data_IF_929270039149
#
_entry.id   IF_929270039149
#
_cell.length_a   1.000
_cell.length_b   1.000
_cell.length_c   1.000
_cell.angle_alpha   90.00
_cell.angle_beta   90.00
_cell.angle_gamma   90.00
#
_symmetry.space_group_name_H-M   'P 1'
#
loop_
_entity.id
_entity.type
_entity.pdbx_description
1 polymer ?
#
# COMPACT_ATOMS: atom_id res chain seq x y z
N UNK A 1 5.70 24.28 -14.66
CA UNK A 1 6.36 23.80 -13.83
C UNK A 1 5.26 23.53 -12.65
N UNK A 2 4.71 22.18 -11.90
CA UNK A 2 3.87 22.18 -10.75
C UNK A 2 4.61 22.30 -9.73
N UNK A 3 3.72 23.11 -8.79
CA UNK A 3 4.08 23.36 -7.41
C UNK A 3 3.36 22.81 -6.57
N UNK A 4 4.06 22.45 -5.57
CA UNK A 4 3.32 20.80 -4.58
C UNK A 4 3.65 21.16 -3.06
N UNK A 5 2.48 21.14 -2.02
CA UNK A 5 2.09 20.83 -0.78
C UNK A 5 1.86 19.30 -0.32
N UNK A 6 3.05 19.17 0.81
CA UNK A 6 2.95 17.53 1.34
C UNK A 6 2.68 17.83 2.79
N UNK A 7 1.50 17.31 2.94
CA UNK A 7 0.96 16.51 4.44
C UNK A 7 0.87 15.48 4.48
N UNK A 8 1.98 15.69 5.85
CA UNK A 8 2.70 14.21 6.46
C UNK A 8 3.56 13.67 5.62
N UNK A 9 5.22 14.17 6.04
CA UNK A 9 6.24 14.52 5.96
C UNK A 9 7.08 12.50 6.61
N UNK A 10 6.22 11.35 6.71
CA UNK A 10 6.83 9.99 6.64
C UNK A 10 7.33 9.98 5.73
N UNK A 11 7.56 8.48 5.36
CA UNK A 11 8.28 7.66 4.24
C UNK A 11 7.75 7.83 3.24
N UNK A 12 6.29 7.67 3.03
CA UNK A 12 5.85 7.68 1.85
C UNK A 12 5.61 9.11 1.94
N UNK A 13 5.13 10.14 2.33
CA UNK A 13 5.33 11.70 2.14
C UNK A 13 6.99 12.30 1.30
N UNK A 14 7.82 11.37 2.02
CA UNK A 14 8.80 12.02 1.37
C UNK A 14 9.35 11.41 0.05
N UNK A 15 9.04 9.98 -0.10
CA UNK A 15 8.95 9.16 -1.08
C UNK A 15 8.05 9.75 -2.71
N UNK A 16 6.93 10.14 -2.28
CA UNK A 16 6.08 11.00 -3.41
C UNK A 16 6.73 12.31 -3.56
N UNK A 17 7.07 13.00 -2.81
CA UNK A 17 7.78 14.46 -3.06
C UNK A 17 9.31 14.29 -3.32
N UNK A 18 9.74 13.65 -3.73
CA UNK A 18 11.31 12.77 -4.20
C UNK A 18 10.87 12.53 -5.39
N UNK A 19 9.84 11.62 -5.87
CA UNK A 19 9.44 11.41 -7.48
C UNK A 19 8.70 12.84 -7.68
N UNK A 20 8.57 13.46 -6.97
CA UNK A 20 7.63 14.55 -7.66
C UNK A 20 8.62 15.66 -8.09
N UNK A 21 10.20 15.78 -7.35
CA UNK A 21 11.05 16.95 -7.84
C UNK A 21 11.82 16.32 -8.66
N UNK A 22 11.92 14.54 -8.89
CA UNK A 22 12.59 13.97 -9.99
C UNK A 22 12.28 14.15 -11.65
N UNK A 23 10.63 14.61 -11.58
CA UNK A 23 9.95 14.53 -12.88
C UNK A 23 9.01 15.82 -12.63
N UNK A 24 10.41 17.37 -12.47
CA UNK A 24 9.95 18.59 -12.15
C UNK A 24 9.40 19.35 -11.61
N UNK A 25 8.94 18.77 -10.91
CA UNK A 25 7.80 19.35 -9.76
C UNK A 25 8.69 20.42 -8.30
N UNK A 26 7.92 21.26 -7.97
CA UNK A 26 8.30 22.07 -6.53
C UNK A 26 7.72 21.78 -5.49
N UNK A 27 8.51 21.26 -4.41
CA UNK A 27 7.65 21.54 -3.25
C UNK A 27 7.87 23.09 -2.61
N UNK A 28 6.86 23.54 -2.26
CA UNK A 28 6.66 25.05 -1.92
C UNK A 28 6.28 25.03 -0.56
N UNK A 29 5.44 23.67 0.31
CA UNK A 29 4.86 23.93 1.68
C UNK A 29 4.90 22.47 1.87
N UNK A 30 5.38 22.45 2.92
CA UNK A 30 5.58 20.75 4.24
C UNK A 30 4.42 21.02 5.33
N UNK A 31 3.59 20.46 5.74
CA UNK A 31 2.63 20.49 7.16
C UNK A 31 2.86 19.47 7.29
N UNK A 32 3.93 19.01 8.96
CA UNK A 32 4.08 17.99 9.28
C UNK A 32 4.18 18.27 10.55
N UNK A 33 3.56 17.59 12.17
CA UNK A 33 3.49 18.21 12.95
C UNK A 33 4.64 17.82 13.94
N UNK A 34 5.38 16.56 13.68
CA UNK A 34 6.48 16.16 14.42
C UNK A 34 7.51 17.13 13.82
N UNK A 35 7.81 17.72 14.95
CA UNK A 35 9.00 18.96 14.37
C UNK A 35 10.44 17.98 14.12
N UNK A 36 10.75 16.89 14.31
CA UNK A 36 11.97 16.47 13.92
C UNK A 36 11.93 15.96 12.12
N UNK A 37 10.91 15.42 11.77
CA UNK A 37 10.67 14.95 10.46
C UNK A 37 10.22 16.04 9.73
N UNK A 38 9.90 17.39 10.28
CA UNK A 38 9.47 18.35 9.76
C UNK A 38 10.56 19.40 9.45
N UNK A 39 11.67 19.36 10.25
CA UNK A 39 13.12 19.88 10.16
C UNK A 39 13.82 18.84 9.13
N UNK A 40 13.82 17.86 9.00
CA UNK A 40 14.11 16.68 7.82
C UNK A 40 13.80 17.06 6.49
N UNK A 41 12.45 17.18 6.23
CA UNK A 41 11.78 17.96 5.14
C UNK A 41 11.93 19.14 4.55
N UNK A 42 12.47 19.83 5.66
CA UNK A 42 13.47 21.46 5.01
C UNK A 42 14.53 21.32 4.75
N UNK A 43 15.40 20.34 5.20
CA UNK A 43 16.72 20.07 4.97
C UNK A 43 16.58 19.45 3.66
N UNK A 44 15.13 18.60 2.94
CA UNK A 44 15.31 18.53 1.95
C UNK A 44 14.67 19.13 0.49
N UNK A 45 13.88 20.01 0.99
CA UNK A 45 13.20 20.95 0.56
C UNK A 45 13.50 22.40 0.93
N UNK A 46 14.49 22.92 1.11
CA UNK A 46 14.95 24.42 1.71
C UNK A 46 14.38 25.80 1.04
N UNK A 47 13.27 25.39 0.14
CA UNK A 47 12.51 26.12 -0.47
C UNK A 47 11.11 26.67 0.18
N UNK A 48 10.61 25.18 0.89
CA UNK A 48 9.48 24.90 1.31
C UNK A 48 9.27 25.86 2.80
N UNK A 49 8.21 26.25 2.58
CA UNK A 49 7.37 26.95 3.81
C UNK A 49 7.20 25.91 4.95
N UNK A 50 7.69 25.94 5.85
CA UNK A 50 7.38 24.81 7.18
C UNK A 50 6.11 25.21 8.02
N UNK A 51 5.06 24.21 7.62
CA UNK A 51 3.85 24.29 8.64
C UNK A 51 3.64 23.04 9.40
N UNK A 52 3.16 23.22 10.91
CA UNK A 52 2.89 22.57 12.33
C UNK A 52 1.97 21.64 11.83
N UNK A 53 0.92 21.78 10.65
CA UNK A 53 -0.26 21.00 10.61
C UNK A 53 -0.87 21.27 9.16
N UNK A 54 -1.54 20.71 8.54
CA UNK A 54 -2.93 20.95 7.22
C UNK A 54 -3.80 22.25 7.55
N UNK A 55 -4.08 22.57 8.55
CA UNK A 55 -5.18 23.06 9.19
C UNK A 55 -4.37 24.56 8.90
N UNK A 56 -3.21 25.15 9.13
CA UNK A 56 -2.16 25.98 8.70
C UNK A 56 -2.28 26.05 7.51
N UNK A 57 -2.14 25.28 7.11
CA UNK A 57 -2.21 25.16 5.02
C UNK A 57 -3.54 25.42 4.74
N UNK A 58 -4.71 24.96 4.88
CA UNK A 58 -5.90 25.00 4.89
C UNK A 58 -6.49 26.74 5.00
N UNK A 59 -5.41 27.25 6.11
CA UNK A 59 -6.11 28.78 6.62
C UNK A 59 -5.89 29.86 5.77
N UNK A 60 -5.19 29.42 4.28
CA UNK A 60 -4.64 30.48 3.76
C UNK A 60 -5.09 30.62 2.15
N UNK A 61 -4.84 31.37 1.53
CA UNK A 61 -5.34 31.03 0.05
C UNK A 61 -3.96 29.83 -0.98
N UNK A 62 -4.52 29.11 -1.55
CA UNK A 62 -3.89 28.22 -2.17
C UNK A 62 -2.90 28.68 -2.34
N UNK A 63 -1.73 28.16 -2.61
CA UNK A 63 0.03 28.47 -2.43
C UNK A 63 0.13 27.37 -3.40
N UNK A 64 -0.11 25.98 -3.46
CA UNK A 64 1.05 25.42 -4.70
C UNK A 64 -0.73 24.63 -5.41
N UNK A 65 -0.28 24.23 -6.97
CA UNK A 65 -1.50 23.75 -7.62
C UNK A 65 -1.91 22.23 -7.29
N UNK A 66 -1.07 21.73 -6.68
CA UNK A 66 -1.40 20.24 -5.92
C UNK A 66 -0.86 19.89 -4.75
N UNK A 67 -1.63 18.69 -3.49
CA UNK A 67 -1.00 18.70 -2.58
C UNK A 67 -0.78 17.03 -2.41
N UNK A 68 0.00 16.22 -2.01
CA UNK A 68 0.49 14.91 -1.49
C UNK A 68 -0.22 15.13 0.19
N UNK A 69 -1.31 14.16 0.18
CA UNK A 69 -1.60 13.59 1.30
C UNK A 69 -1.20 12.38 2.00
N UNK A 70 -0.51 12.28 2.71
CA UNK A 70 -0.11 11.06 3.50
C UNK A 70 0.24 10.54 5.20
N UNK A 71 -0.33 11.56 5.59
CA UNK A 71 -0.47 11.39 6.65
C UNK A 71 -1.02 10.04 7.53
N UNK A 72 -1.44 9.33 9.06
CA UNK A 72 -2.23 8.04 9.25
C UNK A 72 -3.33 8.34 8.52
N UNK A 73 -3.95 6.88 8.17
CA UNK A 73 -5.02 6.41 7.43
C UNK A 73 -6.45 6.53 8.01
N UNK A 74 -6.34 7.14 9.29
CA UNK A 74 -7.95 8.19 10.23
C UNK A 74 -7.42 8.49 9.61
N UNK A 75 -6.36 10.08 9.49
CA UNK A 75 -6.38 11.26 9.50
C UNK A 75 -6.38 11.69 7.87
N UNK A 76 -6.84 11.14 6.69
CA UNK A 76 -7.07 11.32 5.64
C UNK A 76 -8.01 11.88 5.19
N UNK A 77 -9.19 12.13 5.65
CA UNK A 77 -10.94 12.55 5.76
C UNK A 77 -10.55 14.09 5.69
N UNK A 78 -10.25 14.62 6.52
CA UNK A 78 -10.30 15.85 7.14
C UNK A 78 -9.67 16.96 6.12
N UNK A 79 -8.49 16.39 5.85
CA UNK A 79 -7.50 16.99 5.15
C UNK A 79 -7.94 16.87 3.16
N UNK A 80 -8.13 15.75 2.98
CA UNK A 80 -8.64 15.67 1.82
C UNK A 80 -9.93 16.76 1.05
N UNK A 81 -10.64 16.36 1.69
CA UNK A 81 -12.51 17.23 1.39
C UNK A 81 -11.84 18.59 1.67
N UNK A 82 -10.85 19.09 3.02
CA UNK A 82 -10.82 20.65 2.68
C UNK A 82 -10.07 20.91 1.80
N UNK A 83 -8.61 20.63 1.50
CA UNK A 83 -7.98 21.10 0.92
C UNK A 83 -8.46 20.70 -0.86
N UNK A 84 -9.41 19.47 -1.23
CA UNK A 84 -9.83 19.49 -2.49
C UNK A 84 -11.08 20.44 -2.98
N UNK A 85 -12.05 20.99 -1.57
CA UNK A 85 -12.73 22.03 -1.61
C UNK A 85 -11.85 23.62 -2.01
N UNK A 86 -10.52 23.93 -1.87
CA UNK A 86 -9.95 24.58 -1.73
C UNK A 86 -9.54 24.76 -3.52
N UNK A 87 -9.66 24.01 -4.56
CA UNK A 87 -9.14 24.01 -5.62
C UNK A 87 -7.69 23.04 -5.97
N UNK A 88 -6.99 22.58 -4.64
CA UNK A 88 -5.85 21.71 -4.83
C UNK A 88 -6.57 20.30 -5.42
N UNK A 89 -5.74 20.45 -6.41
CA UNK A 89 -5.47 19.01 -7.06
C UNK A 89 -4.80 18.19 -6.12
N UNK A 90 -5.52 16.84 -6.04
CA UNK A 90 -4.59 16.12 -4.77
C UNK A 90 -4.64 14.87 -5.31
N UNK A 91 -2.99 13.94 -3.92
CA UNK A 91 -2.58 12.99 -4.38
C UNK A 91 -3.08 12.34 -3.01
N UNK A 92 -3.49 11.37 -2.94
CA UNK A 92 -4.09 10.67 -1.33
C UNK A 92 -3.37 9.45 -1.50
N UNK A 93 -2.88 9.18 0.53
CA UNK A 93 -2.11 7.85 0.07
C UNK A 93 -3.25 6.87 0.60
N UNK A 94 -3.21 5.80 0.45
CA UNK A 94 -4.10 4.79 1.09
C UNK A 94 -4.18 4.39 2.21
N UNK A 95 -4.82 3.82 2.70
CA UNK A 95 -6.37 3.86 2.36
C UNK A 95 -7.01 4.73 2.37
N UNK A 96 -7.61 5.27 1.45
CA UNK A 96 -8.48 6.44 1.41
C UNK A 96 -8.85 6.53 2.45
N UNK A 97 -9.63 5.45 3.08
CA UNK A 97 -10.33 6.51 4.67
C UNK A 97 -10.58 4.88 5.27
N UNK A 98 -10.65 4.60 6.74
CA UNK A 98 -10.76 4.02 7.97
C UNK A 98 -12.09 2.99 7.85
N UNK A 99 -12.90 4.24 7.66
CA UNK A 99 -14.75 3.49 7.13
C UNK A 99 -15.04 4.56 5.43
N UNK A 100 -15.67 3.53 5.41
CA UNK A 100 -17.02 3.45 4.13
C UNK A 100 -17.32 5.18 3.78
N UNK A 101 -18.22 5.02 4.54
CA UNK A 101 -18.91 6.87 4.91
C UNK A 101 -17.74 7.77 3.96
N UNK A 102 -16.78 7.59 4.86
CA UNK A 102 -15.61 8.68 4.42
C UNK A 102 -15.09 8.99 3.32
N UNK A 103 -14.83 7.18 3.03
CA UNK A 103 -14.28 7.26 1.43
C UNK A 103 -15.21 8.17 0.22
N UNK A 104 -17.05 7.63 0.66
CA UNK A 104 -17.54 8.74 -0.21
C UNK A 104 -17.88 10.03 -0.21
N UNK A 105 -17.62 10.69 1.26
CA UNK A 105 -17.01 11.89 1.27
C UNK A 105 -15.92 12.23 0.81
N UNK A 106 -15.28 11.96 0.44
CA UNK A 106 -14.04 12.47 -0.41
C UNK A 106 -14.25 12.28 -1.55
N UNK A 107 -14.99 11.19 -2.53
CA UNK A 107 -15.23 11.11 -3.61
C UNK A 107 -16.19 12.58 -4.30
N UNK A 108 -16.93 12.38 -3.20
CA UNK A 108 -18.03 13.57 -3.63
C UNK A 108 -17.67 14.81 -3.54
N UNK A 109 -16.33 15.33 -2.69
CA UNK A 109 -15.54 16.33 -2.41
C UNK A 109 -15.16 16.66 -3.32
N UNK A 110 -13.94 15.88 -3.66
CA UNK A 110 -13.64 15.79 -5.44
C UNK A 110 -14.52 15.56 -6.53
N UNK A 111 -15.29 15.02 -6.69
CA UNK A 111 -16.08 15.98 -8.03
C UNK A 111 -16.93 17.00 -7.76
N UNK A 112 -17.26 17.51 -6.60
CA UNK A 112 -17.92 18.40 -6.37
C UNK A 112 -16.85 19.79 -6.74
N UNK A 113 -15.69 19.53 -6.32
CA UNK A 113 -14.59 20.41 -6.75
C UNK A 113 -13.46 20.53 -7.79
N UNK A 114 -14.22 19.48 -8.63
CA UNK A 114 -13.55 19.36 -10.38
C UNK A 114 -11.97 19.25 -10.26
N UNK A 115 -11.40 18.84 -9.40
CA UNK A 115 -10.68 18.92 -9.03
C UNK A 115 -9.74 16.92 -9.85
N UNK A 116 -8.44 17.51 -10.01
CA UNK A 116 -7.22 16.17 -10.73
C UNK A 116 -7.44 15.38 -9.15
N UNK A 117 -7.86 14.25 -8.67
CA UNK A 117 -7.31 13.88 -7.47
C UNK A 117 -7.11 12.16 -8.00
N UNK A 118 -6.15 11.50 -7.25
CA UNK A 118 -5.54 10.72 -7.61
C UNK A 118 -5.36 9.34 -5.96
N UNK A 119 -5.78 8.17 -5.97
CA UNK A 119 -5.24 7.68 -4.53
C UNK A 119 -4.33 6.74 -4.86
N UNK A 120 -3.17 6.23 -4.08
CA UNK A 120 -2.11 5.61 -3.92
C UNK A 120 -2.16 4.25 -4.48
N UNK A 121 -3.23 4.04 -5.30
CA UNK A 121 -2.91 2.35 -5.69
C UNK A 121 -1.73 2.39 -6.37
N UNK A 122 -0.63 2.61 -6.03
CA UNK A 122 0.41 2.21 -7.14
C UNK A 122 0.88 1.19 -7.82
N UNK A 123 0.52 -0.40 -7.54
CA UNK A 123 0.34 -1.10 -8.51
C UNK A 123 -0.21 -1.03 -9.64
N UNK A 124 -0.78 -0.36 -10.24
CA UNK A 124 -1.55 -0.45 -11.01
C UNK A 124 -0.62 0.56 -12.96
N UNK A 125 -0.03 1.62 -11.74
CA UNK A 125 1.42 1.96 -12.41
C UNK A 125 2.45 1.25 -12.80
N UNK A 126 2.74 0.43 -12.12
CA UNK A 126 4.11 -0.81 -12.45
C UNK A 126 4.34 -1.05 -13.41
N UNK A 127 5.47 -1.38 -14.32
CA UNK A 127 5.75 -1.96 -15.32
C UNK A 127 5.33 -3.27 -16.21
N UNK A 128 5.30 -3.80 -14.60
CA UNK A 128 4.23 -5.51 -14.70
C UNK A 128 3.24 -5.58 -15.03
N UNK A 129 2.49 -4.28 -14.04
CA UNK A 129 0.69 -4.38 -14.37
C UNK A 129 0.61 -3.78 -16.04
N UNK A 130 1.31 -2.93 -16.51
CA UNK A 130 1.26 -2.27 -17.75
C UNK A 130 1.28 -3.36 -18.81
N UNK A 131 2.56 -4.26 -18.71
CA UNK A 131 2.55 -5.59 -19.63
C UNK A 131 1.26 -6.36 -19.51
N UNK A 132 1.11 -6.84 -17.87
CA UNK A 132 0.24 -7.57 -18.03
C UNK A 132 -1.47 -7.30 -18.36
N UNK A 133 -1.37 -5.69 -18.23
CA UNK A 133 -3.05 -5.32 -19.21
C UNK A 133 -2.65 -5.34 -20.91
N UNK A 134 -1.28 -4.71 -21.65
CA UNK A 134 -1.30 -4.67 -23.10
C UNK A 134 -1.67 -6.29 -23.06
N UNK A 135 -0.86 -7.35 -22.85
CA UNK A 135 -0.65 -8.69 -22.97
C UNK A 135 -2.70 -8.90 -22.90
N UNK A 136 -3.54 -8.55 -22.25
CA UNK A 136 -4.65 -9.09 -21.61
C UNK A 136 -5.52 -8.05 -22.52
N UNK A 137 -5.41 -6.87 -23.02
CA UNK A 137 -6.19 -6.00 -24.08
C UNK A 137 -5.38 -6.11 -25.41
N UNK A 138 -4.85 -7.14 -25.97
CA UNK A 138 -4.22 -7.19 -27.21
C UNK A 138 -5.36 -8.81 -27.62
N UNK A 139 -5.62 -9.41 -26.79
CA UNK A 139 -6.58 -10.72 -26.57
C UNK A 139 -6.03 -11.91 -26.50
N UNK A 140 -4.32 -11.68 -26.48
CA UNK A 140 -3.56 -13.15 -26.30
C UNK A 140 -3.68 -13.94 -25.73
N UNK A 141 -4.57 -13.45 -24.41
CA UNK A 141 -5.49 -14.73 -23.41
C UNK A 141 -7.44 -15.09 -24.02
N UNK A 142 -7.36 -14.42 -24.87
CA UNK A 142 -9.34 -14.38 -24.78
C UNK A 142 -10.15 -13.69 -23.65
N UNK A 143 -11.16 -13.59 -23.01
CA UNK A 143 -12.00 -13.30 -21.93
C UNK A 143 -11.42 -13.82 -20.93
N UNK A 144 -10.58 -13.10 -20.07
CA UNK A 144 -10.89 -13.70 -18.58
C UNK A 144 -11.73 -14.55 -17.87
N UNK A 145 -11.44 -15.85 -17.47
CA UNK A 145 -12.50 -16.64 -16.79
C UNK A 145 -12.08 -16.73 -15.01
N UNK A 146 -10.76 -16.70 -14.75
CA UNK A 146 -10.19 -16.65 -13.45
C UNK A 146 -9.09 -16.48 -13.02
N UNK A 147 -9.16 -15.61 -11.84
CA UNK A 147 -7.49 -15.12 -11.85
C UNK A 147 -7.29 -15.46 -10.25
N UNK A 148 -5.98 -15.92 -9.92
CA UNK A 148 -5.38 -15.94 -8.47
C UNK A 148 -4.31 -15.47 -8.20
N UNK A 149 -4.06 -14.87 -7.13
CA UNK A 149 -3.96 -13.86 -6.62
C UNK A 149 -3.15 -14.23 -5.15
N UNK A 150 -1.68 -14.19 -4.89
CA UNK A 150 -0.76 -14.14 -3.50
C UNK A 150 -0.31 -12.53 -3.15
N UNK A 151 -0.91 -12.18 -2.15
CA UNK A 151 0.13 -10.95 -1.29
C UNK A 151 1.21 -11.91 -0.59
N UNK A 152 2.61 -12.25 -0.81
CA UNK A 152 2.76 -12.77 0.27
C UNK A 152 3.41 -11.72 1.45
N UNK A 153 2.92 -11.33 2.45
CA UNK A 153 3.28 -10.08 3.22
C UNK A 153 4.83 -10.39 3.53
N UNK A 154 5.09 -12.21 3.83
CA UNK A 154 6.59 -12.12 4.39
C UNK A 154 6.36 -12.20 5.84
N UNK A 155 6.89 -12.94 6.59
CA UNK A 155 6.73 -13.23 8.43
C UNK A 155 7.67 -11.82 8.91
N UNK A 156 8.66 -11.23 8.41
CA UNK A 156 9.40 -10.43 9.53
C UNK A 156 8.90 -8.88 8.74
N UNK A 157 7.81 -8.73 8.08
CA UNK A 157 7.53 -7.84 7.36
C UNK A 157 5.88 -7.78 8.53
N UNK A 158 5.00 -8.68 8.36
CA UNK A 158 4.07 -9.01 9.14
C UNK A 158 4.10 -8.91 10.71
N UNK A 159 5.44 -9.54 11.07
CA UNK A 159 5.87 -9.14 13.02
C UNK A 159 6.18 -7.82 13.50
N UNK A 160 6.84 -6.99 12.19
CA UNK A 160 7.47 -5.59 12.24
C UNK A 160 6.04 -4.64 12.10
N UNK A 161 5.00 -4.84 11.19
CA UNK A 161 3.86 -3.54 10.87
C UNK A 161 2.38 -3.82 11.54
N UNK A 162 2.31 -5.24 11.85
CA UNK A 162 0.65 -5.84 11.92
C UNK A 162 0.83 -6.57 13.51
N UNK A 163 2.35 -6.84 14.23
CA UNK A 163 1.87 -7.14 15.35
C UNK A 163 2.39 -6.49 16.42
N UNK A 164 4.14 -5.94 15.83
CA UNK A 164 4.09 -4.87 16.62
C UNK A 164 4.18 -3.26 16.40
N UNK A 165 3.61 -2.93 15.09
CA UNK A 165 3.33 -1.99 14.48
C UNK A 165 2.25 -0.87 14.73
N UNK A 166 1.93 0.16 14.04
CA UNK A 166 1.26 0.85 14.34
C UNK A 166 -0.48 0.09 13.31
N UNK A 167 0.01 -1.01 12.45
CA UNK A 167 -1.45 -1.61 12.16
C UNK A 167 -2.02 -2.91 12.90
N UNK A 168 -1.26 -2.57 14.25
CA UNK A 168 -1.71 -4.27 14.61
C UNK A 168 -2.68 -4.72 15.08
N UNK A 169 -3.49 -3.31 15.74
CA UNK A 169 -5.17 -3.41 15.74
C UNK A 169 -5.87 -2.37 15.23
N UNK A 170 -6.88 -3.25 14.87
CA UNK A 170 -8.12 -2.80 14.12
C UNK A 170 -8.65 -1.38 14.63
N UNK A 171 -8.74 -1.28 15.85
CA UNK A 171 -9.69 0.28 16.11
C UNK A 171 -8.44 1.14 16.21
N UNK A 172 -7.20 0.72 16.48
CA UNK A 172 -6.02 1.98 15.85
C UNK A 172 -5.81 2.41 14.51
N UNK A 173 -6.07 1.58 13.42
CA UNK A 173 -5.79 1.70 12.06
C UNK A 173 -6.81 0.92 11.75
N UNK A 174 -6.99 0.31 11.23
CA UNK A 174 -8.00 -0.59 10.33
C UNK A 174 -7.67 -2.35 10.21
N UNK A 175 -8.54 -2.92 9.98
CA UNK A 175 -8.61 -4.25 9.91
C UNK A 175 -7.57 -4.63 8.83
N UNK A 176 -6.43 -5.88 8.59
CA UNK A 176 -5.77 -6.09 7.78
C UNK A 176 -5.70 -5.85 6.39
N UNK A 177 -6.97 -6.72 5.88
CA UNK A 177 -6.84 -6.17 4.24
C UNK A 177 -7.29 -5.29 4.09
N UNK A 178 -7.69 -4.25 4.44
CA UNK A 178 -7.88 -2.82 4.54
C UNK A 178 -6.25 -1.99 4.69
N UNK A 179 -5.89 -2.20 5.43
CA UNK A 179 -4.64 -1.32 5.70
C UNK A 179 -3.73 -1.80 4.46
N UNK A 180 -3.46 -3.09 4.43
CA UNK A 180 -2.18 -3.73 3.35
C UNK A 180 -2.94 -4.01 2.07
N UNK A 181 -3.95 -5.12 1.72
CA UNK A 181 -4.23 -5.16 0.49
C UNK A 181 -5.40 -4.92 -0.02
N UNK A 182 -5.88 -3.57 0.26
CA UNK A 182 -6.47 -2.51 -0.47
C UNK A 182 -5.67 -2.93 -2.22
N UNK A 183 -4.51 -2.20 -2.43
CA UNK A 183 -3.70 -2.38 -3.62
C UNK A 183 -4.17 -3.96 -4.50
N UNK A 184 -4.41 -4.74 -3.58
CA UNK A 184 -4.83 -6.52 -4.34
C UNK A 184 -5.60 -6.45 -4.71
N UNK A 185 -6.87 -5.89 -4.02
CA UNK A 185 -8.38 -5.95 -4.72
C UNK A 185 -8.58 -5.08 -5.43
N UNK A 186 -7.73 -3.97 -5.48
CA UNK A 186 -7.92 -2.75 -6.51
C UNK A 186 -6.85 -3.35 -7.85
N UNK A 187 -5.86 -4.01 -7.77
CA UNK A 187 -5.43 -4.29 -8.44
C UNK A 187 -6.42 -5.55 -9.49
N UNK A 188 -6.58 -6.77 -8.83
CA UNK A 188 -7.49 -7.06 -9.44
C UNK A 188 -8.93 -6.71 -10.19
N UNK A 189 -9.33 -5.56 -9.53
CA UNK A 189 -10.61 -4.98 -10.09
C UNK A 189 -9.63 -4.77 -11.55
N UNK A 190 -8.66 -3.59 -11.53
CA UNK A 190 -8.02 -2.96 -12.65
C UNK A 190 -7.52 -4.02 -13.48
N UNK A 191 -7.28 -4.83 -13.83
CA UNK A 191 -6.75 -6.13 -14.25
C UNK A 191 -8.26 -6.74 -15.23
N UNK A 192 -9.06 -7.50 -14.38
CA UNK A 192 -10.25 -7.92 -14.82
C UNK A 192 -11.04 -7.41 -15.64
N UNK A 193 -10.70 -5.17 -15.39
CA UNK A 193 -11.97 -4.69 -15.85
C UNK A 193 -13.90 -4.51 -15.58
N UNK A 194 -13.59 -5.34 -14.45
CA UNK A 194 -15.16 -5.63 -14.26
C UNK A 194 -14.99 -5.18 -12.65
N UNK A 195 -16.27 -4.80 -11.88
CA UNK A 195 -16.79 -4.85 -10.91
C UNK A 195 -16.92 -6.28 -10.52
N UNK A 196 -16.58 -6.06 -9.13
CA UNK A 196 -17.01 -7.54 -8.00
C UNK A 196 -18.41 -6.84 -7.91
N UNK A 197 -19.21 -8.19 -7.67
CA UNK A 197 -20.55 -8.41 -7.63
C UNK A 197 -21.34 -8.75 -5.85
N UNK A 198 -20.13 -10.13 -5.82
CA UNK A 198 -20.32 -10.57 -4.56
C UNK A 198 -18.93 -11.16 -4.22
N UNK A 199 -18.83 -11.54 -3.28
CA UNK A 199 -17.80 -12.17 -2.31
C UNK A 199 -17.84 -13.01 -0.81
N UNK A 200 -17.06 -13.81 -0.71
CA UNK A 200 -16.80 -14.46 0.59
C UNK A 200 -15.47 -14.48 1.22
N UNK A 201 -14.99 -14.65 1.89
CA UNK A 201 -14.13 -14.73 2.95
C UNK A 201 -13.47 -15.55 3.90
N UNK A 202 -12.22 -15.67 4.26
CA UNK A 202 -12.12 -16.79 5.60
C UNK A 202 -10.58 -16.06 6.03
N UNK A 203 -10.71 -16.46 7.52
CA UNK A 203 -9.33 -15.74 7.67
C UNK A 203 -9.10 -15.49 9.30
N UNK A 204 -8.03 -15.46 9.73
CA UNK A 204 -8.39 -15.27 11.22
C UNK A 204 -6.48 -14.80 12.01
N UNK A 205 -6.56 -14.79 13.34
CA UNK A 205 -5.52 -14.18 13.70
C UNK A 205 -4.84 -15.75 14.39
N UNK A 206 -3.82 -16.58 13.55
CA UNK A 206 -3.98 -18.23 14.33
C UNK A 206 -2.80 -18.34 15.02
N UNK A 207 -1.18 -17.31 14.38
CA UNK A 207 -0.08 -17.70 14.93
C UNK A 207 0.31 -16.87 16.30
N UNK A 208 -0.22 -15.31 16.06
CA UNK A 208 0.46 -14.25 16.71
C UNK A 208 -0.50 -14.10 17.99
N UNK A 209 -0.48 -14.96 18.95
CA UNK A 209 -0.82 -14.71 20.31
C UNK A 209 -0.89 -15.39 21.56
N UNK A 210 -0.93 -15.50 22.32
CA UNK A 210 -0.45 -15.82 23.65
C UNK A 210 -0.56 -17.41 23.64
N UNK A 211 -1.37 -18.12 23.13
CA UNK A 211 -1.56 -19.28 23.60
C UNK A 211 -0.73 -20.18 22.48
N UNK A 212 0.03 -19.63 21.53
CA UNK A 212 1.50 -20.11 20.57
C UNK A 212 2.71 -20.00 21.43
N UNK A 213 2.59 -18.98 22.24
CA UNK A 213 3.87 -18.45 23.26
C UNK A 213 4.66 -19.59 23.69
N UNK A 214 6.35 -19.74 22.84
CA UNK A 214 6.96 -20.85 23.66
C UNK A 214 7.37 -20.62 25.23
N UNK A 215 7.25 -22.16 25.72
CA UNK A 215 7.89 -21.96 26.90
C UNK A 215 9.45 -21.24 27.24
N UNK A 216 9.70 -20.34 28.08
CA UNK A 216 10.81 -19.78 28.07
C UNK A 216 10.78 -18.63 27.82
N UNK A 217 10.15 -18.48 26.77
CA UNK A 217 9.72 -16.77 25.98
C UNK A 217 9.70 -15.54 26.83
N UNK A 218 10.43 -14.89 26.81
CA UNK A 218 10.52 -13.43 27.56
C UNK A 218 9.58 -12.34 26.80
N UNK A 219 8.81 -11.30 27.78
CA UNK A 219 7.90 -10.58 26.66
C UNK A 219 8.83 -9.62 25.72
N UNK A 220 10.11 -9.45 26.01
CA UNK A 220 10.84 -8.61 24.80
C UNK A 220 11.94 -9.61 24.38
N UNK A 221 12.37 -9.51 23.11
CA UNK A 221 13.52 -10.47 22.53
C UNK A 221 15.09 -10.22 23.48
N UNK A 222 15.56 -9.52 23.25
CA UNK A 222 16.70 -8.95 24.30
C UNK A 222 17.19 -9.57 25.20
N UNK A 223 15.94 -10.01 26.14
CA UNK A 223 15.91 -10.36 27.11
C UNK A 223 15.47 -12.08 27.38
N UNK A 224 15.10 -12.71 26.14
CA UNK A 224 14.01 -14.06 25.32
C UNK A 224 15.56 -14.76 25.56
N UNK A 225 15.04 -15.82 26.33
CA UNK A 225 16.16 -17.49 26.36
C UNK A 225 16.35 -18.75 24.89
N UNK A 226 14.76 -18.41 24.53
CA UNK A 226 14.61 -18.57 23.15
C UNK A 226 14.50 -18.24 22.10
N UNK A 227 14.86 -16.73 22.36
CA UNK A 227 15.59 -16.02 20.63
C UNK A 227 16.36 -16.67 19.86
N UNK A 228 17.42 -17.59 19.98
CA UNK A 228 17.77 -17.64 18.92
C UNK A 228 17.65 -18.72 17.82
N UNK A 229 16.31 -19.43 18.49
CA UNK A 229 15.35 -20.30 18.04
C UNK A 229 14.33 -19.68 17.18
N UNK A 230 14.05 -18.73 17.23
CA UNK A 230 12.59 -17.78 16.89
C UNK A 230 12.75 -17.39 15.46
N UNK A 231 11.74 -17.39 15.03
CA UNK A 231 11.89 -16.34 13.45
C UNK A 231 11.58 -15.88 13.59
N UNK A 232 11.43 -14.74 14.27
CA UNK A 232 10.81 -13.62 14.79
C UNK A 232 10.99 -12.60 15.93
N UNK A 233 12.22 -12.89 15.84
CA UNK A 233 13.47 -12.10 16.93
C UNK A 233 13.82 -11.12 16.43
N UNK A 234 13.28 -9.73 16.78
CA UNK A 234 13.85 -8.66 16.86
C UNK A 234 15.01 -8.17 16.55
N UNK A 235 15.73 -8.77 17.86
CA UNK A 235 16.81 -8.46 17.80
C UNK A 235 17.53 -9.06 16.36
N UNK A 236 17.68 -10.26 15.72
CA UNK A 236 18.37 -10.60 14.67
C UNK A 236 17.86 -10.09 13.27
N UNK A 237 16.19 -9.54 13.17
CA UNK A 237 15.85 -9.22 11.83
C UNK A 237 16.27 -7.53 11.85
N UNK A 238 16.45 -6.73 13.17
CA UNK A 238 16.82 -5.40 12.98
C UNK A 238 18.60 -5.38 12.73
N UNK A 239 18.90 -6.10 13.44
CA UNK A 239 20.63 -6.06 13.42
C UNK A 239 20.98 -6.12 12.15
N UNK A 240 20.72 -7.51 11.65
CA UNK A 240 20.41 -7.93 9.94
C UNK A 240 20.66 -6.21 8.88
N UNK A 241 19.43 -5.31 9.23
CA UNK A 241 19.00 -4.61 8.01
C UNK A 241 20.55 -3.45 8.28
N UNK A 242 21.03 -3.27 9.19
CA UNK A 242 21.91 -2.85 9.54
C UNK A 242 23.04 -2.43 8.49
N UNK A 243 23.36 -1.01 7.61
CA UNK A 243 24.45 -0.91 6.47
C UNK A 243 23.56 -1.25 5.32
N UNK A 244 22.22 -1.48 5.20
CA UNK A 244 21.82 -1.86 3.68
C UNK A 244 21.14 -0.62 3.52
N UNK A 245 21.19 0.14 3.00
CA UNK A 245 20.59 1.64 2.11
C UNK A 245 18.97 1.42 2.04
N UNK A 246 18.57 0.43 1.86
CA UNK A 246 17.82 0.43 1.23
C UNK A 246 16.41 -0.27 2.77
N UNK A 247 17.28 -0.76 3.71
CA UNK A 247 16.61 -0.85 5.19
C UNK A 247 16.74 0.24 5.80
N UNK A 248 17.43 1.34 5.41
CA UNK A 248 17.61 2.66 6.73
C UNK A 248 16.27 3.37 6.50
N UNK A 249 15.78 3.66 5.41
CA UNK A 249 14.43 4.20 5.66
C UNK A 249 13.09 3.82 5.77
N UNK A 250 13.37 2.11 5.29
CA UNK A 250 12.34 1.18 6.05
C UNK A 250 12.89 -0.10 6.17
N UNK A 251 12.58 -0.69 7.31
CA UNK A 251 12.00 -0.17 8.57
C UNK A 251 12.78 0.22 9.63
N UNK A 252 14.15 0.38 9.49
CA UNK A 252 14.97 1.25 10.43
C UNK A 252 14.48 2.40 11.22
N UNK A 253 14.22 2.97 10.18
CA UNK A 253 13.99 4.73 10.53
C UNK A 253 12.24 4.78 11.52
N UNK A 254 11.60 3.64 11.42
CA UNK A 254 9.90 3.56 12.08
C UNK A 254 10.72 3.38 13.56
N UNK A 255 11.88 2.81 13.70
CA UNK A 255 12.05 2.57 15.38
C UNK A 255 13.25 3.21 15.75
N UNK A 256 13.87 4.11 15.42
CA UNK A 256 14.82 5.19 15.83
C UNK A 256 15.12 5.85 14.57
N UNK A 257 15.28 7.21 14.78
CA UNK A 257 15.96 8.34 13.65
C UNK A 257 18.01 8.09 14.31
N UNK A 258 17.89 6.89 15.03
CA UNK A 258 19.63 6.52 15.40
C UNK A 258 19.85 5.62 14.48
N UNK A 259 20.03 5.02 13.80
CA UNK A 259 20.57 4.08 12.79
C UNK A 259 21.69 3.35 13.32
N UNK A 260 22.16 3.28 14.17
CA UNK A 260 23.30 2.86 14.56
C UNK A 260 22.68 1.22 15.61
N UNK A 261 23.59 0.38 15.50
CA UNK A 261 23.77 -1.01 16.50
C UNK A 261 23.09 -0.46 17.99
N UNK A 262 23.80 0.86 19.05
CA UNK A 262 23.09 1.12 19.46
C UNK A 262 21.77 1.74 19.90
N UNK A 263 21.66 2.30 19.25
CA UNK A 263 20.36 3.51 18.30
C UNK A 263 19.42 2.11 18.64
N UNK A 264 19.78 1.49 17.36
CA UNK A 264 18.50 0.16 17.42
C UNK A 264 18.29 -0.77 18.59
N UNK A 265 19.17 -1.23 19.24
CA UNK A 265 19.09 -1.95 20.41
C UNK A 265 18.24 -1.17 22.03
N UNK A 266 18.74 0.48 21.79
CA UNK A 266 17.72 1.05 22.59
C UNK A 266 16.39 1.14 22.33
N UNK A 267 16.46 1.12 20.82
CA UNK A 267 14.74 1.06 20.49
C UNK A 267 14.27 -0.13 20.18
N UNK A 268 14.67 -1.40 20.77
CA UNK A 268 14.31 -2.35 21.20
C UNK A 268 14.08 -3.07 22.62
N UNK A 269 14.67 -2.40 23.44
CA UNK A 269 14.27 -2.20 24.73
C UNK A 269 13.67 -1.44 25.20
N UNK A 270 13.67 -0.11 24.58
CA UNK A 270 12.32 1.09 25.59
C UNK A 270 11.10 0.86 24.37
N UNK A 271 11.26 0.68 22.90
CA UNK A 271 9.55 0.96 22.18
C UNK A 271 9.19 -0.32 21.77
N UNK A 272 8.11 -0.18 21.12
CA UNK A 272 7.24 -1.43 20.69
C UNK A 272 7.94 -2.68 19.84
N UNK A 273 8.66 -1.89 18.90
CA UNK A 273 9.01 -3.16 18.05
C UNK A 273 10.18 -4.61 18.88
N UNK A 274 10.50 -4.38 20.12
CA UNK A 274 11.31 -5.08 20.88
C UNK A 274 10.56 -6.21 21.55
N UNK A 275 9.18 -6.20 21.56
CA UNK A 275 8.38 -6.94 22.31
C UNK A 275 8.03 -8.54 21.68
N UNK A 276 8.00 -9.51 22.50
CA UNK A 276 7.40 -10.67 21.78
C UNK A 276 6.22 -10.52 20.78
N UNK A 277 5.98 -11.29 19.67
CA UNK A 277 4.94 -11.48 18.87
C UNK A 277 3.65 -12.25 19.56
N UNK A 278 4.12 -12.91 20.36
CA UNK A 278 3.08 -14.00 21.23
C UNK A 278 2.54 -12.69 22.52
N UNK A 279 3.02 -11.55 22.78
CA UNK A 279 2.60 -10.90 23.86
C UNK A 279 2.31 -9.20 23.39
N UNK A 280 2.02 -9.28 22.36
CA UNK A 280 1.65 -7.91 21.63
C UNK A 280 -0.11 -8.06 21.60
N UNK A 281 -0.74 -6.83 21.72
CA UNK A 281 -1.68 -6.37 21.72
C UNK A 281 -2.31 -6.44 20.13
N UNK A 282 -1.97 -7.02 19.33
CA UNK A 282 -3.06 -7.75 18.39
C UNK A 282 -3.75 -7.93 17.79
N UNK A 283 -4.91 -7.58 17.11
CA UNK A 283 -6.05 -8.09 16.57
C UNK A 283 -6.32 -8.56 15.30
N UNK A 284 -5.56 -7.61 14.29
CA UNK A 284 -5.36 -8.52 13.01
C UNK A 284 -5.47 -9.43 12.28
N UNK A 285 -5.77 -9.91 11.45
CA UNK A 285 -5.71 -11.45 10.43
C UNK A 285 -4.04 -11.87 10.16
N UNK A 286 -3.26 -12.91 10.59
CA UNK A 286 -1.90 -13.19 9.71
C UNK A 286 -2.44 -14.18 8.78
N UNK A 287 -3.61 -14.40 8.26
CA UNK A 287 -4.08 -15.10 7.26
C UNK A 287 -5.26 -14.60 6.46
N UNK A 288 -5.49 -14.77 5.06
CA UNK A 288 -7.04 -14.13 4.94
C UNK A 288 -7.20 -14.76 3.73
N UNK A 289 -8.16 -15.56 2.90
CA UNK A 289 -8.29 -15.89 1.76
C UNK A 289 -9.50 -14.99 1.18
N UNK A 290 -10.32 -14.54 0.27
CA UNK A 290 -10.88 -14.01 -0.36
C UNK A 290 -11.50 -14.35 -1.81
N UNK A 291 -12.82 -14.99 -2.01
CA UNK A 291 -12.77 -15.45 -3.48
C UNK A 291 -13.98 -14.03 -3.62
N UNK A 292 -13.62 -14.06 -5.16
CA UNK A 292 -14.20 -12.72 -5.78
C UNK A 292 -15.42 -13.18 -6.72
N UNK A 293 -16.78 -12.82 -7.25
CA UNK A 293 -17.03 -12.98 -8.12
C UNK A 293 -17.48 -11.26 -9.24
N UNK A 294 -17.04 -11.63 -10.38
CA UNK A 294 -17.21 -10.16 -10.89
C UNK A 294 -17.80 -10.01 -11.53
N UNK A 295 -18.56 -8.89 -11.94
CA UNK A 295 -19.60 -8.67 -13.67
C UNK A 295 -19.59 -9.57 -14.53
N UNK A 296 -20.34 -10.36 -15.45
CA UNK A 296 -20.20 -11.30 -16.54
C UNK A 296 -19.68 -12.54 -15.95
N UNK A 297 -19.38 -12.69 -14.89
CA UNK A 297 -19.42 -14.74 -14.36
C UNK A 297 -17.82 -15.12 -13.93
N UNK A 298 -17.18 -13.94 -14.12
CA UNK A 298 -15.63 -14.42 -14.09
C UNK A 298 -15.13 -14.23 -12.52
N UNK A 299 -14.19 -15.29 -12.00
CA UNK A 299 -14.01 -15.30 -10.35
C UNK A 299 -12.31 -14.63 -10.25
N UNK A 300 -12.06 -14.33 -8.92
CA UNK A 300 -10.96 -14.35 -8.28
C UNK A 300 -11.09 -15.14 -7.12
N UNK A 301 -9.30 -15.52 -7.02
CA UNK A 301 -9.17 -15.77 -5.44
C UNK A 301 -7.61 -15.50 -4.66
N UNK A 302 -8.03 -14.49 -3.72
CA UNK A 302 -6.92 -13.89 -3.32
C UNK A 302 -6.85 -14.27 -2.09
N UNK A 303 -5.52 -14.40 -1.81
CA UNK A 303 -4.68 -14.96 -0.37
C UNK A 303 -3.72 -13.78 -0.34
N UNK A 304 -4.24 -13.67 1.17
CA UNK A 304 -2.75 -12.64 1.77
C UNK A 304 -2.11 -13.60 3.09
N UNK A 305 -0.92 -13.40 3.30
CA UNK A 305 -0.19 -14.43 4.15
C UNK A 305 0.66 -13.94 5.12
N UNK A 306 0.80 -13.47 6.28
CA UNK A 306 2.23 -13.12 7.15
C UNK A 306 3.05 -14.48 6.97
N UNK A 307 3.21 -15.74 6.43
CA UNK A 307 4.47 -17.18 6.18
C UNK A 307 4.66 -17.74 5.33
N UNK A 308 5.44 -16.08 4.74
CA UNK A 308 5.91 -16.74 3.31
C UNK A 308 7.14 -15.71 3.64
N UNK A 309 8.60 -15.77 2.54
CA UNK A 309 9.63 -15.32 2.61
C UNK A 309 8.90 -13.69 1.83
N UNK A 310 9.48 -12.62 2.04
CA UNK A 310 8.55 -11.67 1.62
C UNK A 310 9.06 -11.27 0.26
N UNK A 311 8.42 -10.99 -0.76
CA UNK A 311 8.31 -11.34 -2.14
C UNK A 311 7.28 -10.24 -2.30
N UNK A 312 7.42 -10.54 -4.52
CA UNK A 312 6.52 -9.66 -4.32
C UNK A 312 5.18 -10.63 -5.12
N UNK A 313 4.02 -10.20 -5.70
CA UNK A 313 2.90 -10.61 -6.03
C UNK A 313 3.06 -11.84 -6.66
N UNK A 314 2.69 -12.71 -6.75
CA UNK A 314 2.52 -14.25 -7.39
C UNK A 314 1.06 -14.00 -7.91
N UNK A 315 1.01 -14.51 -9.22
CA UNK A 315 -0.57 -14.37 -10.08
C UNK A 315 -0.59 -15.11 -10.85
N UNK A 316 -1.75 -15.95 -11.30
CA UNK A 316 -2.24 -16.50 -12.15
C UNK A 316 -3.39 -16.10 -13.41
N UNK A 317 -3.35 -15.95 -14.62
CA UNK A 317 -4.75 -15.01 -14.88
C UNK A 317 -4.89 -16.50 -16.08
N UNK A 318 -6.06 -16.77 -15.86
CA UNK A 318 -6.81 -17.51 -17.00
C UNK A 318 -7.94 -17.68 -17.83
N UNK A 319 -7.35 -17.22 -19.32
CA UNK A 319 -8.17 -16.98 -19.96
C UNK A 319 -9.07 -18.07 -21.24
N UNK A 320 -9.91 -17.75 -21.65
CA UNK A 320 -10.50 -18.64 -23.10
C UNK A 320 -9.56 -18.95 -23.79
N UNK A 321 -8.29 -18.35 -24.61
CA UNK A 321 -7.49 -18.85 -24.82
C UNK A 321 -5.68 -19.03 -24.64
N UNK A 322 -5.89 -19.24 -23.38
CA UNK A 322 -4.23 -18.69 -22.66
C UNK A 322 -3.97 -18.31 -21.73
N UNK A 323 -3.28 -18.43 -20.80
CA UNK A 323 -3.35 -18.20 -19.55
C UNK A 323 -1.97 -17.15 -19.20
N UNK A 324 -1.59 -16.58 -18.13
CA UNK A 324 -0.56 -15.40 -17.62
C UNK A 324 0.12 -16.14 -16.30
N UNK A 325 0.94 -16.37 -16.15
CA UNK A 325 1.33 -16.53 -14.97
C UNK A 325 2.54 -15.08 -14.38
N UNK A 326 3.00 -14.77 -13.29
CA UNK A 326 3.93 -13.50 -13.31
C UNK A 326 3.81 -13.20 -11.51
N UNK A 327 5.16 -13.43 -11.73
CA UNK A 327 5.70 -12.76 -9.85
C UNK A 327 6.11 -11.56 -9.64
N UNK A 328 5.87 -10.44 -10.44
CA UNK A 328 6.27 -8.98 -10.52
C UNK A 328 7.37 -8.52 -11.45
N UNK A 329 8.40 -9.25 -11.61
CA UNK A 329 9.43 -9.13 -12.61
C UNK A 329 9.45 -9.52 -13.38
N UNK A 330 8.76 -10.91 -14.13
CA UNK A 330 8.32 -12.23 -15.13
C UNK A 330 7.15 -12.55 -15.55
N UNK A 331 6.62 -12.19 -16.58
CA UNK A 331 5.43 -12.95 -17.22
C UNK A 331 5.61 -13.79 -18.24
N UNK A 332 5.29 -15.06 -17.60
CA UNK A 332 4.78 -16.33 -18.91
C UNK A 332 3.63 -16.21 -18.85
N UNK A 333 3.54 -16.27 -20.56
CA UNK A 333 2.49 -16.31 -21.39
C UNK A 333 1.92 -17.44 -21.98
N UNK A 334 0.82 -18.33 -21.88
CA UNK A 334 0.42 -19.93 -22.53
C UNK A 334 -0.34 -19.09 -23.67
N UNK A 335 0.22 -19.72 -25.18
CA UNK A 335 -1.14 -19.84 -25.90
C UNK A 335 -1.75 -20.98 -26.26
N UNK A 336 -2.98 -21.23 -26.21
CA UNK A 336 -3.47 -22.61 -26.30
C UNK A 336 -4.29 -22.99 -27.55
N UNK A 337 -4.17 -22.35 -28.25
CA UNK A 337 -3.89 -22.49 -29.99
C UNK A 337 -2.95 -23.38 -30.55
N UNK A 338 -1.68 -22.90 -30.18
CA UNK A 338 -0.05 -23.17 -30.38
C UNK A 338 0.13 -23.81 -29.49
N UNK A 339 0.15 -24.18 -28.62
CA UNK A 339 0.32 -24.30 -27.21
C UNK A 339 2.25 -23.85 -26.69
N UNK A 340 2.05 -22.95 -27.17
CA UNK A 340 3.67 -22.36 -27.52
C UNK A 340 3.19 -21.42 -25.59
N UNK A 341 5.01 -21.62 -25.21
CA UNK A 341 4.72 -20.60 -23.80
C UNK A 341 5.81 -20.00 -24.19
N UNK A 342 6.01 -18.86 -23.60
CA UNK A 342 6.75 -17.33 -24.11
C UNK A 342 7.35 -16.32 -22.45
N UNK A 343 7.97 -16.25 -22.23
CA UNK A 343 8.64 -15.68 -21.36
C UNK A 343 8.54 -13.91 -21.30
N UNK A 344 8.39 -13.13 -20.53
CA UNK A 344 8.40 -11.81 -20.65
C UNK A 344 9.32 -11.11 -19.43
N UNK A 345 10.12 -11.03 -19.43
CA UNK A 345 11.07 -9.77 -18.42
C UNK A 345 10.43 -8.60 -18.70
N UNK A 346 9.66 -8.05 -17.49
CA UNK A 346 9.38 -6.71 -17.56
C UNK A 346 10.45 -6.27 -16.97
N UNK A 347 11.47 -5.96 -16.71
CA UNK A 347 12.83 -5.19 -16.03
C UNK A 347 13.86 -5.13 -17.46
N UNK A 348 13.69 -6.00 -18.27
CA UNK A 348 14.89 -6.05 -19.28
C UNK A 348 15.31 -4.82 -20.22
N UNK A 349 14.12 -4.29 -20.01
CA UNK A 349 14.30 -2.02 -20.61
C UNK A 349 14.85 -1.51 -19.11
N UNK A 350 15.75 -1.96 -18.48
CA UNK A 350 16.21 -1.10 -17.14
C UNK A 350 14.84 -0.65 -16.25
N UNK A 351 13.89 -1.03 -16.31
CA UNK A 351 12.85 -0.92 -15.97
C UNK A 351 12.84 -1.14 -14.30
N UNK A 352 12.14 -0.03 -13.54
CA UNK A 352 12.26 -0.77 -12.06
C UNK A 352 11.89 -2.22 -11.65
N UNK A 353 12.06 -3.15 -11.06
CA UNK A 353 12.34 -4.25 -10.58
C UNK A 353 10.84 -4.40 -9.31
N UNK A 354 10.35 -5.74 -9.24
CA UNK A 354 9.64 -5.99 -8.09
C UNK A 354 10.34 -5.00 -6.53
N UNK A 355 11.75 -5.41 -6.50
CA UNK A 355 12.30 -5.42 -5.26
C UNK A 355 12.57 -3.85 -4.95
N UNK A 356 12.36 -3.09 -6.24
CA UNK A 356 12.14 -1.55 -5.68
C UNK A 356 11.23 -0.82 -5.34
N UNK A 357 10.89 -1.27 -4.08
CA UNK A 357 9.66 -0.75 -3.31
C UNK A 357 8.46 -0.71 -4.73
N UNK A 358 7.39 -1.20 -4.25
CA UNK A 358 5.86 -1.69 -5.01
C UNK A 358 6.46 -1.71 -6.55
N UNK A 359 7.72 -2.13 -7.53
CA UNK A 359 7.85 -2.61 -8.44
C UNK A 359 8.11 -0.83 -9.10
N UNK A 360 8.37 -0.09 -8.79
CA UNK A 360 8.78 1.34 -9.36
C UNK A 360 7.35 1.60 -9.66
N UNK A 361 6.14 1.43 -9.16
CA UNK A 361 4.86 1.70 -8.97
C UNK A 361 4.51 3.38 -8.57
N UNK A 362 5.56 3.56 -7.53
CA UNK A 362 5.80 5.24 -6.76
C UNK A 362 5.76 6.07 -7.99
N UNK A 363 7.12 5.92 -8.70
CA UNK A 363 7.16 6.90 -9.45
C UNK A 363 6.81 6.99 -10.83
N UNK A 364 5.60 6.00 -11.41
CA UNK A 364 4.91 6.21 -12.28
C UNK A 364 3.83 6.83 -11.71
N UNK A 365 2.53 6.41 -10.92
CA UNK A 365 1.86 7.22 -10.18
C UNK A 365 1.83 8.74 -10.15
N UNK A 366 3.24 9.20 -9.24
CA UNK A 366 3.92 10.50 -9.25
C UNK A 366 3.75 11.00 -10.83
N UNK A 367 4.41 10.33 -11.42
CA UNK A 367 4.79 11.12 -12.93
C UNK A 367 2.98 11.34 -14.00
N UNK A 368 2.47 10.17 -13.59
CA UNK A 368 1.02 10.58 -14.25
C UNK A 368 -0.22 11.35 -13.42
N UNK A 369 -0.11 11.76 -11.95
CA UNK A 369 -0.89 12.61 -11.53
C UNK A 369 0.28 14.17 -12.04
N UNK A 370 1.36 14.57 -11.87
CA UNK A 370 1.99 15.40 -12.48
C UNK A 370 1.46 16.21 -13.93
N UNK A 371 1.61 15.06 -14.96
CA UNK A 371 0.98 15.03 -16.47
C UNK A 371 -0.68 15.66 -15.85
N UNK A 372 -1.84 14.70 -15.17
CA UNK A 372 -2.74 15.41 -14.91
C UNK A 372 -2.95 16.41 -14.87
N UNK A 373 -2.30 16.97 -13.76
CA UNK A 373 -2.28 18.13 -13.33
C UNK A 373 -1.67 19.68 -13.87
N UNK A 374 -0.62 18.66 -14.71
CA UNK A 374 -0.22 20.07 -15.91
C UNK A 374 -1.85 20.25 -17.11
N UNK A 375 -2.12 19.09 -17.36
CA UNK A 375 -2.91 19.08 -18.56
C UNK A 375 -4.64 19.57 -18.16
N UNK A 376 -4.23 19.46 -16.90
CA UNK A 376 -5.79 19.10 -16.17
C UNK A 376 -6.61 18.37 -16.60
N UNK A 377 -6.49 17.41 -16.66
CA UNK A 377 -7.33 15.91 -17.12
C UNK A 377 -6.92 14.91 -16.38
N UNK A 378 -8.23 14.96 -15.48
CA UNK A 378 -8.58 13.73 -14.63
C UNK A 378 -8.68 12.30 -15.20
N UNK A 379 -8.85 12.44 -16.10
CA UNK A 379 -8.90 10.98 -17.33
C UNK A 379 -7.18 10.21 -17.47
N UNK A 380 -6.02 10.88 -17.14
CA UNK A 380 -5.32 10.48 -17.23
C UNK A 380 -4.80 9.65 -15.68
N UNK A 381 -5.05 9.60 -14.86
CA UNK A 381 -5.61 8.89 -13.40
C UNK A 381 -6.05 7.77 -13.03
N UNK A 382 -5.15 6.63 -13.39
CA UNK A 382 -5.83 5.06 -13.45
C UNK A 382 -6.52 5.02 -11.88
N UNK A 383 -5.91 5.49 -10.55
CA UNK A 383 -6.74 5.35 -9.61
C UNK A 383 -7.88 6.31 -9.08
N UNK A 384 -8.71 7.01 -9.96
CA UNK A 384 -9.58 7.83 -9.72
C UNK A 384 -10.45 7.52 -8.60
N UNK A 385 -10.51 8.60 -7.59
CA UNK A 385 -11.69 8.85 -6.43
C UNK A 385 -12.52 7.25 -6.68
N UNK A 386 -13.43 7.62 -7.48
CA UNK A 386 -14.69 6.77 -7.73
C UNK A 386 -14.46 5.30 -8.28
N UNK A 387 -13.08 4.57 -8.58
CA UNK A 387 -12.47 3.67 -8.94
C UNK A 387 -12.01 3.08 -7.86
N UNK A 388 -11.32 3.78 -6.89
CA UNK A 388 -10.74 3.74 -5.49
C UNK A 388 -11.80 3.21 -4.73
N UNK A 389 -12.58 3.46 -4.55
CA UNK A 389 -13.99 3.68 -3.58
C UNK A 389 -14.64 2.35 -3.94
N UNK A 390 -14.88 1.72 -4.87
CA UNK A 390 -15.29 0.42 -5.29
C UNK A 390 -13.99 -0.60 -5.31
N UNK A 391 -12.90 -0.48 -4.99
CA UNK A 391 -11.69 -1.53 -4.31
C UNK A 391 -11.85 -1.16 -2.83
N UNK A 392 -12.86 -0.46 -2.17
CA UNK A 392 -12.20 -0.03 -0.78
C UNK A 392 -13.40 -1.20 -0.21
N UNK A 393 -14.59 -0.67 -0.82
CA UNK A 393 -15.97 -1.39 -0.73
C UNK A 393 -16.20 -2.90 -0.55
N UNK A 394 -15.20 -3.40 -1.88
CA UNK A 394 -14.75 -4.93 -1.78
C UNK A 394 -14.23 -5.47 -0.71
N UNK A 395 -12.93 -4.56 -0.08
CA UNK A 395 -12.52 -5.01 0.92
C UNK A 395 -13.15 -5.19 2.40
N UNK A 396 -14.32 -3.88 2.43
CA UNK A 396 -15.48 -4.37 3.33
C UNK A 396 -15.81 -5.13 3.36
N UNK A 397 -16.65 -5.88 2.42
CA UNK A 397 -17.32 -6.35 2.11
C UNK A 397 -16.59 -8.10 2.57
N UNK A 398 -15.89 -8.13 1.83
CA UNK A 398 -14.68 -9.56 2.43
C UNK A 398 -14.71 -9.55 3.47
N UNK A 399 -14.54 -8.23 4.41
CA UNK A 399 -14.52 -8.55 6.14
C UNK A 399 -15.43 -8.88 6.54
N UNK A 400 -16.39 -8.51 6.27
CA UNK A 400 -18.24 -8.58 6.60
C UNK A 400 -18.43 -10.07 6.30
N UNK A 401 -18.25 -10.87 5.11
CA UNK A 401 -17.90 -11.84 4.96
C UNK A 401 -17.41 -12.67 5.86
N UNK A 402 -15.94 -12.43 6.12
CA UNK A 402 -15.54 -13.42 7.08
C UNK A 402 -15.47 -13.57 8.37
N UNK A 403 -16.25 -11.87 8.96
CA UNK A 403 -16.78 -11.99 10.24
C UNK A 403 -18.31 -12.74 10.17
N UNK A 404 -19.20 -12.47 9.65
CA UNK A 404 -20.37 -13.46 9.52
C UNK A 404 -20.80 -14.71 8.95
N UNK A 405 -19.29 -15.13 8.57
CA UNK A 405 -19.69 -16.74 7.73
C UNK A 405 -20.42 -16.49 6.56
N UNK A 406 -20.87 -15.75 5.78
CA UNK A 406 -21.58 -15.75 4.48
C UNK A 406 -21.12 -15.15 3.34
N UNK A 407 -21.55 -15.18 2.09
CA UNK A 407 -21.22 -14.68 1.18
C UNK A 407 -21.97 -12.84 1.12
N UNK A 408 -21.50 -12.11 0.72
CA UNK A 408 -21.60 -10.96 0.75
C UNK A 408 -21.92 -10.07 -0.74
N UNK A 409 -23.18 -10.02 -1.20
CA UNK A 409 -23.25 -9.11 -2.50
C UNK A 409 -23.15 -7.66 -2.26
N UNK A 410 -21.98 -6.89 -3.46
CA UNK A 410 -22.09 -5.56 -3.56
C UNK A 410 -22.80 -4.80 -4.30
N UNK A 411 -23.08 -3.97 -4.02
CA UNK A 411 -24.22 -2.64 -4.90
C UNK A 411 -24.03 -2.53 -5.94
#
# INVERSE_FOLDING_TARGET
MVTLAVVGAGSRGNTYAGHAVRHGARVVAVAEPDPGRRARAGEAHPEAELLPGWRELAARPRTADAVIIATQDADHVEPAVRLAGLGYHVLLEKPMAVREEDCVAIVEAAERAGVVFGVCHVLRYTPYTRATKELIDSGAIGEIVSVQHLEPVGWWHHAHSFVRGNWRRSDLATFMLLAKSCHDLDWLHHIVGRKVVRTSSFGGLHHFRQENRPDGAAARCLDCAVEPGCPYSAKRTYLSFLGDPDRADWPLSVLTPDITEEGVLRALREGPYGRCVYDCDNDVVDHQVVNLEFEGGATGSFTMTAFTPSAFRKTRIFGTRGSIEGDGNDLTVTDFVTGATREIDVTAQGGPSAADGHGGGDGGLVEAFLEAVRRRDPGLILSAPRESLHSHQVAWAAERARLTGTVVTLP
#
